data_IF_021363139447
#
_entry.id   IF_021363139447
#
_cell.length_a   1.000
_cell.length_b   1.000
_cell.length_c   1.000
_cell.angle_alpha   90.00
_cell.angle_beta   90.00
_cell.angle_gamma   90.00
#
_symmetry.space_group_name_H-M   'P 1'
#
loop_
_entity.id
_entity.type
_entity.pdbx_description
1 polymer ?
#
# COMPACT_ATOMS: atom_id res chain seq x y z
N UNK A 1 -21.91 -20.35 17.50
CA UNK A 1 -20.66 -20.84 17.49
C UNK A 1 -19.77 -19.92 17.10
N UNK A 2 -18.60 -19.43 17.68
CA UNK A 2 -17.32 -18.75 17.48
C UNK A 2 -16.74 -19.15 15.90
N UNK A 3 -16.89 -17.87 15.44
CA UNK A 3 -16.27 -17.97 13.68
C UNK A 3 -15.08 -18.76 13.86
N UNK A 4 -14.36 -19.74 13.25
CA UNK A 4 -12.92 -19.71 13.03
C UNK A 4 -12.61 -19.56 11.98
N UNK A 5 -11.94 -18.80 11.89
CA UNK A 5 -10.80 -18.31 10.67
C UNK A 5 -9.34 -18.81 10.33
N UNK A 6 -9.52 -19.54 9.10
CA UNK A 6 -7.97 -19.78 8.37
C UNK A 6 -7.53 -18.63 7.65
N UNK A 7 -6.52 -18.07 8.45
CA UNK A 7 -5.42 -16.97 7.64
C UNK A 7 -4.30 -17.35 7.47
N UNK A 8 -3.90 -16.67 6.35
CA UNK A 8 -3.14 -17.18 5.29
C UNK A 8 -2.10 -16.11 4.92
N UNK A 9 -0.89 -15.83 5.38
CA UNK A 9 0.41 -14.92 4.93
C UNK A 9 2.10 -15.50 5.32
N UNK A 10 2.54 -15.14 4.11
CA UNK A 10 3.91 -15.85 4.49
C UNK A 10 4.64 -14.79 4.94
N UNK A 11 4.71 -13.66 5.61
CA UNK A 11 5.40 -12.42 5.89
C UNK A 11 5.75 -12.90 7.66
N UNK A 12 6.65 -11.61 8.14
CA UNK A 12 7.50 -11.75 9.44
C UNK A 12 6.38 -11.23 10.39
N UNK A 13 5.41 -10.61 9.64
CA UNK A 13 4.06 -9.51 10.72
C UNK A 13 5.04 -8.48 11.22
N UNK A 14 6.14 -7.93 10.74
CA UNK A 14 6.61 -6.58 10.94
C UNK A 14 5.69 -5.94 11.42
N UNK A 15 5.94 -4.47 11.78
CA UNK A 15 5.09 -2.72 12.15
C UNK A 15 5.18 -2.43 10.77
N UNK A 16 5.60 -2.95 9.45
CA UNK A 16 5.84 -2.23 8.08
C UNK A 16 5.23 -2.85 7.37
N UNK A 17 4.93 -1.65 6.06
CA UNK A 17 4.31 -1.94 5.09
C UNK A 17 3.18 -2.97 5.09
N UNK A 18 3.39 -4.26 4.33
CA UNK A 18 2.18 -5.12 3.93
C UNK A 18 1.81 -5.97 5.52
N UNK A 19 2.82 -6.21 6.08
CA UNK A 19 3.08 -6.53 7.57
C UNK A 19 1.75 -6.10 8.50
N UNK A 20 1.81 -4.62 8.62
CA UNK A 20 1.56 -4.24 9.41
C UNK A 20 -0.42 -3.80 8.98
N UNK A 21 -0.58 -4.06 7.98
CA UNK A 21 -2.27 -4.62 7.25
C UNK A 21 -2.54 -5.98 7.57
N UNK A 22 -1.93 -6.77 7.95
CA UNK A 22 -2.06 -7.58 8.06
C UNK A 22 -2.41 -8.29 9.84
N UNK A 23 -1.48 -7.39 9.88
CA UNK A 23 -1.58 -7.23 11.49
C UNK A 23 -2.89 -6.90 12.32
N UNK A 24 -3.49 -5.62 11.43
CA UNK A 24 -4.22 -4.92 11.43
C UNK A 24 -5.91 -5.64 11.10
N UNK A 25 -5.90 -6.26 10.22
CA UNK A 25 -6.71 -7.31 9.50
C UNK A 25 -7.11 -8.39 10.61
N UNK A 26 -5.99 -8.96 11.58
CA UNK A 26 -5.94 -10.05 12.74
C UNK A 26 -6.42 -9.47 13.86
N UNK A 27 -6.36 -8.59 14.36
CA UNK A 27 -6.88 -7.34 15.62
C UNK A 27 -8.37 -7.27 15.27
N UNK A 28 -8.82 -6.38 14.09
CA UNK A 28 -10.52 -6.88 13.63
C UNK A 28 -10.76 -7.70 14.22
N UNK A 29 -10.37 -9.12 13.16
CA UNK A 29 -11.44 -10.62 13.48
C UNK A 29 -10.97 -10.75 14.78
N UNK A 30 -10.10 -11.10 15.84
CA UNK A 30 -10.27 -11.50 16.63
C UNK A 30 -11.33 -10.52 17.74
N UNK A 31 -10.61 -8.70 17.55
CA UNK A 31 -11.79 -7.75 17.85
C UNK A 31 -13.42 -8.05 18.12
N UNK A 32 -13.36 -8.65 16.42
CA UNK A 32 -14.94 -9.45 16.25
C UNK A 32 -15.55 -10.50 16.84
N UNK A 33 -14.57 -11.45 18.05
CA UNK A 33 -14.90 -12.23 18.07
C UNK A 33 -14.19 -13.92 17.45
N UNK A 34 -13.80 -13.56 16.47
CA UNK A 34 -13.15 -14.71 15.81
C UNK A 34 -11.82 -15.21 16.03
N UNK A 35 -11.61 -16.70 16.28
CA UNK A 35 -10.77 -17.03 16.38
C UNK A 35 -9.78 -17.53 15.08
N UNK A 36 -8.99 -17.35 15.10
CA UNK A 36 -7.82 -17.21 14.04
C UNK A 36 -6.83 -18.00 13.94
N UNK A 37 -6.92 -19.41 13.28
CA UNK A 37 -5.54 -19.98 12.74
C UNK A 37 -4.82 -18.94 11.89
N UNK A 38 -3.57 -18.86 12.16
CA UNK A 38 -2.61 -17.95 11.18
C UNK A 38 -1.60 -18.95 10.48
N UNK A 39 -1.52 -19.17 9.58
CA UNK A 39 -0.15 -19.88 8.94
C UNK A 39 0.38 -18.77 8.52
N UNK A 40 1.71 -18.35 8.99
CA UNK A 40 2.74 -17.42 9.03
C UNK A 40 3.66 -17.88 9.14
N UNK A 41 5.26 -16.60 8.90
CA UNK A 41 6.34 -16.84 9.45
C UNK A 41 6.74 -16.21 10.29
N UNK A 42 5.82 -15.39 10.88
CA UNK A 42 6.35 -14.66 12.39
C UNK A 42 4.76 -15.03 13.29
N UNK A 43 5.39 -14.72 14.36
CA UNK A 43 3.79 -14.75 15.62
C UNK A 43 3.51 -13.24 16.11
N UNK A 44 2.16 -12.91 15.73
CA UNK A 44 1.94 -11.32 15.77
C UNK A 44 1.95 -11.24 17.14
N UNK A 45 1.82 -12.10 18.17
CA UNK A 45 1.53 -11.79 19.73
C UNK A 45 0.46 -11.16 19.83
N UNK A 46 -1.01 -11.45 19.34
CA UNK A 46 -2.23 -11.53 18.77
C UNK A 46 -2.94 -12.21 20.04
N UNK A 47 -3.66 -11.70 21.00
CA UNK A 47 -4.86 -13.17 21.81
C UNK A 47 -6.03 -13.01 20.94
N UNK A 48 -6.51 -14.24 20.83
CA UNK A 48 -6.94 -15.24 20.10
C UNK A 48 -6.68 -15.62 18.47
N UNK A 49 -5.09 -15.28 18.47
CA UNK A 49 -4.71 -15.91 17.35
C UNK A 49 -3.95 -17.03 17.11
N UNK A 50 -4.07 -18.27 17.26
CA UNK A 50 -3.38 -19.30 17.56
C UNK A 50 -1.92 -19.23 15.95
N UNK A 51 -0.84 -19.19 16.32
CA UNK A 51 0.06 -19.53 15.53
C UNK A 51 0.63 -20.56 15.23
N UNK A 52 0.83 -20.96 14.07
CA UNK A 52 0.64 -22.33 13.48
C UNK A 52 2.31 -22.74 12.94
N UNK A 53 3.01 -21.34 12.79
CA UNK A 53 4.38 -21.36 12.41
C UNK A 53 5.10 -22.22 12.60
N UNK A 54 5.33 -22.86 13.82
CA UNK A 54 7.19 -23.56 14.29
C UNK A 54 6.90 -24.39 13.36
N UNK A 55 6.07 -25.39 12.57
CA UNK A 55 6.36 -26.36 11.60
C UNK A 55 6.72 -25.71 10.66
N UNK A 56 7.73 -24.14 10.00
CA UNK A 56 8.10 -24.36 8.98
C UNK A 56 9.77 -23.80 9.10
N UNK A 57 10.45 -24.58 10.02
CA UNK A 57 12.07 -24.60 9.43
C UNK A 57 12.95 -24.91 8.44
N UNK A 58 11.77 -26.13 7.51
CA UNK A 58 11.95 -26.07 5.70
C UNK A 58 11.79 -24.89 5.04
N UNK A 59 11.09 -23.74 5.22
CA UNK A 59 11.13 -22.26 4.68
C UNK A 59 12.23 -21.59 4.79
N UNK A 60 12.67 -21.72 6.11
CA UNK A 60 14.28 -20.99 6.25
C UNK A 60 15.22 -21.57 6.03
N UNK A 61 15.29 -23.20 6.01
CA UNK A 61 16.70 -23.88 4.99
C UNK A 61 16.77 -23.34 3.64
N UNK A 62 15.74 -22.69 2.64
CA UNK A 62 16.07 -22.34 1.81
C UNK A 62 16.38 -20.88 1.31
N UNK A 63 16.30 -20.08 2.92
CA UNK A 63 16.50 -18.79 2.51
C UNK A 63 17.79 -18.40 2.05
N UNK A 64 18.48 -19.00 1.86
CA UNK A 64 20.27 -18.60 1.22
C UNK A 64 20.23 -18.90 -0.31
N UNK A 65 19.22 -19.52 -0.72
CA UNK A 65 18.61 -19.62 -2.56
C UNK A 65 18.67 -17.98 -2.73
N UNK A 66 19.01 -17.88 -4.10
CA UNK A 66 18.84 -16.73 -4.56
C UNK A 66 17.41 -16.10 -4.51
N UNK A 67 16.95 -15.09 -4.60
CA UNK A 67 15.51 -14.33 -4.40
C UNK A 67 14.55 -15.02 -5.25
N UNK A 68 14.77 -14.94 -6.45
CA UNK A 68 14.15 -15.54 -7.89
C UNK A 68 13.68 -17.40 -7.25
N UNK A 69 14.20 -17.66 -7.02
CA UNK A 69 13.96 -19.44 -6.33
C UNK A 69 13.15 -19.05 -5.04
N UNK A 70 13.71 -18.58 -4.31
CA UNK A 70 13.32 -18.94 -2.81
C UNK A 70 12.01 -17.98 -2.24
N UNK A 71 11.29 -16.68 -2.93
CA UNK A 71 10.12 -16.44 -2.86
C UNK A 71 8.93 -17.53 -3.55
N UNK A 72 9.46 -17.62 -5.18
CA UNK A 72 8.28 -18.70 -5.67
C UNK A 72 7.92 -20.24 -4.45
N UNK A 73 9.03 -20.87 -3.92
CA UNK A 73 9.01 -22.03 -3.51
C UNK A 73 8.70 -21.84 -2.24
N UNK A 74 9.08 -20.67 -1.54
CA UNK A 74 8.30 -20.46 -0.40
C UNK A 74 6.84 -20.10 -0.28
N UNK A 75 5.92 -18.90 -1.12
CA UNK A 75 4.49 -19.20 -1.56
C UNK A 75 3.96 -20.36 -1.70
N UNK A 76 4.73 -21.01 -2.29
CA UNK A 76 4.27 -22.94 -2.73
C UNK A 76 4.08 -23.61 -1.37
N UNK A 77 4.86 -23.56 -0.32
CA UNK A 77 5.06 -24.07 0.61
C UNK A 77 3.83 -23.34 1.67
N UNK A 78 3.12 -22.13 1.52
CA UNK A 78 2.16 -22.01 2.32
C UNK A 78 1.34 -22.26 1.37
N UNK A 79 1.07 -22.01 0.64
CA UNK A 79 -0.36 -22.61 -0.46
C UNK A 79 -0.56 -23.97 0.17
N UNK A 80 0.38 -25.07 0.13
CA UNK A 80 0.38 -26.45 -0.03
C UNK A 80 0.02 -26.78 1.93
N UNK A 81 0.42 -26.05 2.96
CA UNK A 81 -0.03 -25.84 4.23
C UNK A 81 -1.76 -25.71 4.33
N UNK A 82 -1.72 -24.17 3.77
CA UNK A 82 -3.39 -23.42 3.54
C UNK A 82 -4.19 -24.70 3.58
N UNK A 83 -4.09 -25.43 2.27
CA UNK A 83 -4.83 -26.31 1.40
C UNK A 83 -4.80 -27.35 2.69
N UNK A 84 -3.50 -28.16 3.13
CA UNK A 84 -3.90 -29.22 4.15
C UNK A 84 -4.97 -28.76 5.88
N UNK A 85 -4.66 -27.40 5.96
CA UNK A 85 -5.26 -26.95 7.27
C UNK A 85 -6.59 -26.64 6.73
N UNK A 86 -7.23 -26.16 5.67
CA UNK A 86 -8.09 -26.30 5.19
C UNK A 86 -9.23 -27.41 4.58
N UNK A 87 -8.41 -28.60 4.34
CA UNK A 87 -8.49 -30.09 4.37
C UNK A 87 -8.81 -30.43 5.71
N UNK A 88 -8.07 -30.84 7.01
CA UNK A 88 -8.26 -30.87 8.01
C UNK A 88 -9.00 -30.77 8.96
N UNK A 89 -9.61 -29.17 8.87
CA UNK A 89 -10.36 -28.55 9.97
C UNK A 89 -11.10 -28.02 9.77
N UNK A 90 -12.37 -27.39 9.94
CA UNK A 90 -13.65 -26.83 9.75
C UNK A 90 -13.43 -25.10 9.71
N UNK A 91 -13.59 -24.32 8.88
CA UNK A 91 -13.42 -23.22 8.98
C UNK A 91 -14.64 -22.72 8.29
N UNK A 92 -14.96 -21.63 9.11
CA UNK A 92 -16.22 -20.85 8.72
C UNK A 92 -15.82 -19.46 7.48
N UNK A 93 -14.24 -19.21 7.19
CA UNK A 93 -13.72 -18.39 6.51
C UNK A 93 -12.58 -18.91 6.43
N UNK A 94 -12.15 -18.54 4.65
CA UNK A 94 -10.20 -18.21 4.92
C UNK A 94 -10.46 -17.42 4.10
N UNK A 95 -9.38 -16.24 4.58
CA UNK A 95 -8.76 -15.30 4.51
C UNK A 95 -7.22 -15.57 3.90
N UNK A 96 -6.43 -15.08 2.51
CA UNK A 96 -5.36 -14.83 1.89
C UNK A 96 -4.83 -14.06 1.30
N UNK A 97 -4.06 -13.44 1.05
CA UNK A 97 -3.31 -12.68 0.28
C UNK A 97 -3.09 -13.31 -1.42
N UNK A 98 -3.04 -12.33 -2.30
CA UNK A 98 -2.24 -13.03 -3.80
C UNK A 98 -1.74 -13.94 -4.03
N UNK A 99 -1.36 -14.66 -4.88
CA UNK A 99 -0.09 -15.65 -4.89
C UNK A 99 -0.31 -16.60 -4.23
N UNK A 100 -0.80 -17.03 -3.16
CA UNK A 100 -0.93 -17.70 -2.22
C UNK A 100 -2.50 -18.26 -1.51
N UNK A 101 -3.26 -18.25 -2.34
CA UNK A 101 -5.04 -18.24 -2.32
C UNK A 101 -5.26 -19.25 -2.89
N UNK A 102 -4.25 -20.03 -4.11
CA UNK A 102 -5.21 -21.06 -4.98
C UNK A 102 -5.46 -22.29 -3.97
N UNK A 103 -4.07 -23.07 -3.92
CA UNK A 103 -4.43 -24.51 -3.31
C UNK A 103 -5.36 -24.60 -2.25
N UNK A 104 -5.25 -23.84 -0.92
CA UNK A 104 -6.71 -23.46 0.04
C UNK A 104 -8.11 -23.20 -0.53
N UNK A 105 -8.15 -22.20 -1.86
CA UNK A 105 -9.26 -21.99 -2.17
C UNK A 105 -9.84 -23.15 -2.79
N UNK A 106 -8.98 -23.78 -3.56
CA UNK A 106 -9.78 -25.10 -4.85
C UNK A 106 -10.11 -25.71 -3.01
N UNK A 107 -9.42 -26.27 -2.03
CA UNK A 107 -9.90 -27.47 -1.06
C UNK A 107 -11.54 -26.41 -0.58
N UNK A 108 -11.36 -25.20 -0.23
CA UNK A 108 -12.19 -24.27 0.27
C UNK A 108 -13.86 -24.46 -0.78
N UNK A 109 -13.66 -24.50 -2.17
CA UNK A 109 -14.48 -24.51 -2.68
C UNK A 109 -15.21 -25.75 -3.04
N UNK A 110 -14.39 -26.88 -2.66
CA UNK A 110 -15.29 -28.43 -2.79
C UNK A 110 -16.11 -28.67 -1.46
N UNK A 111 -15.36 -27.74 -0.45
CA UNK A 111 -16.12 -27.77 1.17
C UNK A 111 -17.24 -26.61 1.38
N UNK A 112 -17.48 -25.79 0.18
CA UNK A 112 -18.56 -24.57 0.39
C UNK A 112 -17.87 -23.31 1.09
N UNK A 113 -17.07 -23.50 1.67
CA UNK A 113 -16.40 -22.45 2.64
C UNK A 113 -16.01 -21.20 2.05
N UNK A 114 -16.58 -20.01 2.47
CA UNK A 114 -16.11 -19.03 1.65
C UNK A 114 -14.74 -18.35 1.78
N UNK A 115 -14.48 -17.56 0.32
CA UNK A 115 -12.86 -17.34 0.41
C UNK A 115 -12.79 -15.65 0.25
N UNK A 116 -12.16 -15.33 0.84
CA UNK A 116 -11.50 -13.83 0.77
C UNK A 116 -9.81 -13.20 0.77
N UNK A 117 -9.94 -12.89 -0.93
CA UNK A 117 -8.56 -12.83 -1.25
C UNK A 117 -8.07 -11.06 -0.69
N UNK A 118 -7.11 -10.92 -0.49
CA UNK A 118 -6.72 -9.63 0.26
C UNK A 118 -5.45 -9.53 -1.00
N UNK A 119 -5.70 -7.83 -1.60
CA UNK A 119 -4.78 -8.04 -2.39
C UNK A 119 -4.53 -6.05 -2.58
N UNK A 120 -3.34 -5.74 -2.93
CA UNK A 120 -2.15 -4.82 -2.45
C UNK A 120 -2.13 -3.90 -3.39
N UNK A 121 -2.39 -4.06 -4.67
CA UNK A 121 -2.02 -3.43 -6.28
C UNK A 121 -3.12 -3.42 -7.40
N UNK A 122 -3.25 -3.07 -8.43
CA UNK A 122 -4.10 -3.68 -9.51
C UNK A 122 -4.03 -4.78 -9.63
N UNK A 123 -5.11 -5.11 -10.92
CA UNK A 123 -4.87 -6.53 -11.53
C UNK A 123 -3.62 -6.64 -12.21
N UNK A 124 -3.16 -7.98 -12.24
CA UNK A 124 -2.21 -8.44 -12.58
C UNK A 124 -1.43 -8.56 -14.32
N UNK A 125 -2.87 -8.28 -15.43
CA UNK A 125 -2.70 -7.66 -16.39
C UNK A 125 -2.29 -6.72 -16.70
N UNK A 126 -2.43 -5.25 -15.94
CA UNK A 126 -2.28 -4.29 -15.72
C UNK A 126 -0.88 -3.49 -15.23
N UNK A 127 -0.57 -4.63 -14.55
CA UNK A 127 0.74 -4.71 -13.64
C UNK A 127 2.08 -5.47 -14.42
N UNK A 128 1.49 -6.29 -15.68
CA UNK A 128 2.60 -7.04 -16.62
C UNK A 128 2.91 -6.12 -17.98
N UNK A 129 1.76 -4.93 -18.52
CA UNK A 129 1.94 -4.47 -19.14
C UNK A 129 3.34 -2.97 -19.32
N UNK A 130 3.61 -2.95 -18.03
CA UNK A 130 4.49 -1.69 -18.03
C UNK A 130 5.84 -2.53 -16.95
N UNK A 131 5.48 -3.70 -16.43
CA UNK A 131 6.59 -4.16 -15.91
C UNK A 131 7.08 -5.76 -16.77
N UNK A 132 8.01 -5.59 -17.14
CA UNK A 132 8.55 -6.66 -18.28
C UNK A 132 9.27 -7.95 -16.33
N UNK A 133 9.03 -9.09 -16.24
CA UNK A 133 7.66 -9.62 -16.09
C UNK A 133 7.47 -9.58 -14.72
N UNK A 134 6.36 -9.92 -13.66
CA UNK A 134 6.30 -10.23 -12.13
C UNK A 134 7.52 -10.54 -11.57
N UNK A 135 8.55 -9.60 -11.20
CA UNK A 135 9.06 -10.54 -10.30
C UNK A 135 9.10 -11.57 -9.65
N UNK A 136 9.91 -12.92 -10.12
CA UNK A 136 9.14 -14.35 -9.23
C UNK A 136 7.87 -14.74 -9.14
N UNK A 137 7.14 -14.72 -10.36
CA UNK A 137 5.77 -15.17 -10.22
C UNK A 137 5.83 -17.03 -9.35
N UNK A 138 4.87 -16.78 -8.99
CA UNK A 138 4.49 -18.45 -7.96
C UNK A 138 3.24 -19.11 -8.57
N UNK A 139 2.36 -18.35 -9.38
CA UNK A 139 1.84 -18.82 -10.11
C UNK A 139 1.73 -18.22 -11.77
N UNK A 140 1.48 -19.20 -12.49
CA UNK A 140 0.97 -18.65 -13.67
C UNK A 140 -0.18 -18.01 -13.58
N UNK A 141 -0.45 -17.33 -15.67
CA UNK A 141 -1.46 -16.37 -15.84
C UNK A 141 -2.77 -17.02 -15.14
N UNK A 142 -3.39 -18.21 -15.91
CA UNK A 142 -4.27 -18.99 -15.28
C UNK A 142 -4.62 -19.18 -13.98
N UNK A 143 -3.58 -19.65 -13.27
CA UNK A 143 -3.43 -19.89 -11.72
C UNK A 143 -3.84 -18.63 -11.04
N UNK A 144 -3.80 -17.37 -11.64
CA UNK A 144 -3.81 -16.00 -11.11
C UNK A 144 -5.44 -16.04 -11.44
N UNK A 145 -6.07 -15.78 -12.36
CA UNK A 145 -7.28 -15.31 -12.79
C UNK A 145 -8.02 -16.93 -12.08
N UNK A 146 -7.31 -18.20 -11.68
CA UNK A 146 -8.34 -18.83 -10.98
C UNK A 146 -8.48 -18.99 -9.60
N UNK A 147 -7.34 -17.85 -9.10
CA UNK A 147 -7.53 -17.62 -7.36
C UNK A 147 -8.31 -16.49 -7.33
N UNK A 148 -8.45 -15.50 -8.39
CA UNK A 148 -9.34 -14.54 -8.73
C UNK A 148 -11.24 -15.30 -8.13
N UNK A 149 -11.26 -16.11 -9.55
CA UNK A 149 -12.31 -16.52 -9.54
C UNK A 149 -12.98 -17.32 -8.29
N UNK A 150 -12.06 -18.44 -7.85
CA UNK A 150 -12.58 -19.08 -6.57
C UNK A 150 -12.98 -18.03 -5.33
N UNK A 151 -12.48 -16.77 -5.31
CA UNK A 151 -12.37 -15.59 -4.26
C UNK A 151 -14.09 -15.60 -4.40
N UNK A 152 -14.91 -15.53 -3.28
CA UNK A 152 -15.94 -14.78 -2.64
C UNK A 152 -15.87 -13.35 -3.16
N UNK A 153 -15.12 -12.81 -2.06
CA UNK A 153 -14.64 -11.15 -1.91
C UNK A 153 -13.27 -11.36 -2.47
N UNK A 154 -12.75 -9.84 -3.05
CA UNK A 154 -11.30 -9.22 -3.45
C UNK A 154 -11.39 -7.98 -3.37
N UNK A 155 -10.58 -8.16 -2.00
CA UNK A 155 -10.52 -6.84 -1.27
C UNK A 155 -9.32 -6.14 -1.63
N UNK A 156 -9.59 -5.21 -1.96
CA UNK A 156 -8.84 -3.69 -2.80
C UNK A 156 -8.35 -2.66 -1.79
N UNK A 157 -7.67 -2.11 -2.55
CA UNK A 157 -7.02 -0.48 -1.53
C UNK A 157 -7.21 0.18 -1.65
N UNK A 158 -7.64 0.52 -2.98
CA UNK A 158 -8.14 1.56 -3.90
C UNK A 158 -9.49 1.56 -4.92
N UNK A 159 -10.37 2.68 -5.16
CA UNK A 159 -11.05 2.73 -6.43
C UNK A 159 -10.19 2.46 -7.79
N UNK A 160 -9.11 3.16 -7.81
CA UNK A 160 -8.44 2.88 -8.80
C UNK A 160 -7.75 1.64 -9.08
N UNK A 161 -7.79 0.73 -8.16
CA UNK A 161 -7.55 -0.71 -7.73
C UNK A 161 -8.65 -1.55 -8.53
N UNK A 162 -9.75 -1.17 -7.87
CA UNK A 162 -11.02 -2.37 -8.13
C UNK A 162 -11.26 -1.99 -9.96
N UNK A 163 -10.93 -0.39 -10.32
CA UNK A 163 -11.01 -0.17 -11.64
C UNK A 163 -10.53 -1.26 -12.63
N UNK A 164 -9.08 -1.22 -12.21
CA UNK A 164 -7.98 -2.20 -12.95
C UNK A 164 -8.42 -3.67 -13.18
N UNK A 165 -9.44 -3.79 -11.93
CA UNK A 165 -10.13 -5.35 -12.11
C UNK A 165 -11.43 -5.33 -12.97
N UNK A 166 -12.05 -3.98 -12.59
CA UNK A 166 -13.37 -4.03 -13.83
C UNK A 166 -12.79 -4.32 -15.50
N UNK A 167 -12.28 -3.13 -15.67
CA UNK A 167 -11.80 -3.48 -16.77
C UNK A 167 -11.08 -4.69 -17.40
N UNK A 168 -10.80 -5.54 -16.58
CA UNK A 168 -10.28 -6.69 -17.00
C UNK A 168 -10.99 -8.33 -16.60
N UNK A 169 -12.36 -7.75 -16.83
CA UNK A 169 -14.04 -8.24 -16.70
C UNK A 169 -13.82 -9.00 -15.15
N UNK A 170 -13.38 -8.88 -14.42
CA UNK A 170 -14.39 -9.19 -12.81
C UNK A 170 -15.51 -8.63 -12.61
N UNK A 171 -16.10 -9.57 -12.27
CA UNK A 171 -17.38 -8.70 -11.77
C UNK A 171 -17.54 -8.32 -10.27
N UNK A 172 -18.00 -6.97 -10.47
CA UNK A 172 -17.90 -5.83 -9.53
C UNK A 172 -18.42 -6.81 -8.22
N UNK A 173 -19.86 -6.87 -7.97
CA UNK A 173 -20.30 -7.86 -6.75
C UNK A 173 -18.87 -8.48 -6.04
N UNK A 174 -17.92 -9.17 -6.61
CA UNK A 174 -17.00 -9.35 -6.12
C UNK A 174 -15.41 -8.98 -5.84
N UNK A 175 -15.76 -7.25 -5.64
CA UNK A 175 -14.66 -6.33 -5.86
C UNK A 175 -15.40 -5.62 -4.33
N UNK A 176 -14.53 -5.69 -3.54
CA UNK A 176 -14.18 -4.68 -2.24
C UNK A 176 -13.26 -3.57 -2.06
N UNK A 177 -13.64 -2.45 -2.38
CA UNK A 177 -12.67 -1.73 -1.58
C UNK A 177 -12.51 -1.51 -0.53
N UNK A 178 -11.40 -1.62 0.45
CA UNK A 178 -11.19 -1.58 2.06
C UNK A 178 -10.60 -0.45 2.12
N UNK A 179 -9.84 0.03 1.47
CA UNK A 179 -8.91 0.87 1.83
C UNK A 179 -7.54 0.37 2.10
N UNK A 180 -6.10 1.21 2.73
CA UNK A 180 -5.34 1.26 3.79
C UNK A 180 -5.81 1.40 4.88
N UNK A 181 -4.81 1.62 5.95
CA UNK A 181 -5.04 2.51 7.09
C UNK A 181 -3.54 3.24 7.51
N UNK A 182 -3.51 4.31 8.07
CA UNK A 182 -2.44 5.11 8.63
C UNK A 182 -2.53 5.36 9.77
N UNK A 183 -1.38 5.28 10.54
CA UNK A 183 -1.48 5.52 12.06
C UNK A 183 -1.26 7.19 12.60
N UNK A 184 -2.54 7.61 12.62
CA UNK A 184 -3.03 9.38 12.91
C UNK A 184 -2.66 9.81 13.82
N UNK A 185 -2.45 8.83 15.09
CA UNK A 185 -1.89 9.41 16.00
C UNK A 185 -0.41 10.01 15.90
N UNK A 186 0.19 8.74 15.13
CA UNK A 186 2.00 8.79 15.18
C UNK A 186 2.50 10.05 13.95
N UNK A 187 1.42 10.27 12.76
CA UNK A 187 1.20 10.96 11.91
C UNK A 187 0.99 12.27 11.98
N UNK A 188 0.98 13.04 12.76
CA UNK A 188 -0.17 14.54 12.83
C UNK A 188 1.34 15.47 12.35
N UNK A 189 0.51 16.74 12.25
CA UNK A 189 1.38 17.79 12.02
C UNK A 189 2.36 18.03 13.04
N UNK A 190 3.21 19.21 12.81
CA UNK A 190 4.02 19.84 13.70
C UNK A 190 3.15 20.68 14.93
N UNK A 191 3.83 20.81 15.74
CA UNK A 191 2.92 21.72 16.66
C UNK A 191 3.73 22.99 16.49
N UNK A 192 5.18 23.70 16.20
CA UNK A 192 5.03 24.69 15.73
C UNK A 192 6.22 24.51 14.28
N UNK A 193 6.42 25.56 13.56
CA UNK A 193 7.56 25.35 12.87
C UNK A 193 8.47 26.81 12.95
N UNK A 194 9.93 26.64 13.13
CA UNK A 194 10.69 27.76 13.11
C UNK A 194 11.39 28.60 12.34
N UNK A 195 10.72 28.27 10.76
CA UNK A 195 11.03 29.29 9.98
C UNK A 195 10.17 29.46 8.69
N UNK A 196 9.97 30.26 7.52
CA UNK A 196 9.18 30.73 6.80
C UNK A 196 9.73 29.70 5.20
N UNK A 197 10.50 28.71 5.28
CA UNK A 197 10.84 28.08 4.34
C UNK A 197 9.91 27.51 3.43
N UNK A 198 9.64 26.99 1.76
CA UNK A 198 8.22 26.32 1.44
C UNK A 198 8.80 24.84 0.99
N UNK A 199 9.10 24.14 1.69
CA UNK A 199 8.68 22.44 1.47
C UNK A 199 8.28 21.83 1.50
N UNK A 200 8.16 21.00 0.10
CA UNK A 200 7.58 19.60 -0.68
C UNK A 200 8.14 18.90 -0.46
N UNK A 201 7.47 17.30 0.12
CA UNK A 201 8.13 16.12 -0.07
C UNK A 201 7.52 15.20 -1.25
N UNK A 202 9.00 14.66 -1.41
CA UNK A 202 8.59 13.13 -2.31
C UNK A 202 9.17 12.24 -1.31
N UNK A 203 8.22 11.69 -0.75
CA UNK A 203 8.29 10.02 -0.11
C UNK A 203 8.25 8.85 -1.12
N UNK A 204 9.14 8.10 -1.18
CA UNK A 204 8.94 7.21 -2.06
C UNK A 204 10.06 6.09 -2.86
N UNK A 205 10.19 5.34 -2.86
CA UNK A 205 11.35 4.67 -4.26
C UNK A 205 11.65 5.64 -5.20
N UNK A 206 12.77 6.30 -6.00
CA UNK A 206 13.69 7.39 -6.50
C UNK A 206 12.88 6.49 -7.94
N UNK A 207 12.62 6.12 -8.63
CA UNK A 207 12.24 5.71 -9.47
C UNK A 207 11.16 6.12 -10.61
N UNK A 208 11.36 5.90 -11.93
CA UNK A 208 10.21 6.00 -13.40
C UNK A 208 9.17 5.64 -13.00
N UNK A 209 8.69 5.07 -11.98
CA UNK A 209 7.46 4.54 -12.13
C UNK A 209 6.92 5.66 -10.89
N UNK A 210 7.31 6.05 -9.92
CA UNK A 210 6.97 7.29 -8.79
C UNK A 210 7.00 9.21 -9.83
N UNK A 211 7.78 8.98 -11.08
CA UNK A 211 7.26 9.84 -11.38
C UNK A 211 7.99 10.95 -11.14
N UNK A 212 9.65 10.88 -10.56
CA UNK A 212 10.80 11.59 -9.51
C UNK A 212 10.78 12.60 -11.03
N UNK A 213 11.18 12.19 -12.30
CA UNK A 213 11.87 13.12 -13.05
C UNK A 213 10.67 14.56 -13.59
N UNK A 214 9.64 13.64 -13.57
CA UNK A 214 8.63 14.76 -13.81
C UNK A 214 8.52 15.73 -12.46
N UNK A 215 8.70 15.60 -11.14
CA UNK A 215 8.59 16.53 -10.23
C UNK A 215 9.85 17.19 -10.21
N UNK A 216 11.12 16.63 -10.70
CA UNK A 216 12.26 17.56 -11.21
C UNK A 216 12.00 18.50 -11.82
N UNK A 217 11.40 18.07 -13.15
CA UNK A 217 11.05 18.89 -14.28
C UNK A 217 10.22 20.30 -13.23
N UNK A 218 9.03 20.01 -13.10
CA UNK A 218 8.28 20.87 -12.76
C UNK A 218 8.77 21.67 -11.49
N UNK A 219 9.58 21.20 -10.12
CA UNK A 219 10.72 21.84 -9.55
C UNK A 219 11.19 22.56 -10.04
N UNK A 220 11.75 22.98 -10.97
CA UNK A 220 12.86 23.67 -11.73
C UNK A 220 12.39 24.18 -12.07
N UNK A 221 11.04 24.66 -13.25
CA UNK A 221 10.00 25.15 -14.01
C UNK A 221 9.49 26.30 -12.52
N UNK A 222 8.94 25.61 -11.72
CA UNK A 222 8.45 26.15 -10.23
C UNK A 222 9.38 27.44 -9.79
N UNK A 223 10.77 27.53 -9.96
CA UNK A 223 11.68 28.01 -9.74
C UNK A 223 11.66 28.77 -8.10
N UNK A 224 11.17 28.68 -7.53
CA UNK A 224 10.81 28.91 -5.86
C UNK A 224 11.59 29.69 -4.80
N UNK A 225 11.63 30.92 -4.75
CA UNK A 225 12.75 31.75 -3.64
C UNK A 225 12.35 30.72 -2.40
N UNK A 226 13.27 30.83 -1.58
CA UNK A 226 13.38 30.17 -0.10
C UNK A 226 12.64 28.88 0.07
N UNK A 227 12.59 27.94 -1.17
CA UNK A 227 12.06 26.58 -1.08
C UNK A 227 12.81 25.78 -1.05
N UNK A 228 12.58 24.10 -1.15
CA UNK A 228 13.46 22.80 -0.83
C UNK A 228 12.64 22.12 -1.27
N UNK A 229 12.87 21.05 -1.71
CA UNK A 229 12.20 19.48 -2.46
C UNK A 229 13.00 18.68 -1.40
N UNK A 230 11.90 18.15 -0.29
CA UNK A 230 12.92 17.10 0.00
C UNK A 230 12.39 15.57 -0.56
N UNK A 231 13.64 14.94 -1.17
CA UNK A 231 13.74 13.48 -1.82
C UNK A 231 13.71 12.61 -0.67
N UNK A 232 12.87 11.43 -0.28
CA UNK A 232 12.82 10.88 1.10
C UNK A 232 12.88 9.26 -0.04
N UNK A 233 13.69 8.01 -0.05
CA UNK A 233 13.71 6.40 -0.65
C UNK A 233 14.90 6.23 -1.06
N UNK A 234 14.92 4.66 -1.18
CA UNK A 234 15.70 4.67 -2.17
C UNK A 234 15.86 4.58 -3.42
N UNK A 235 17.56 5.30 -4.01
CA UNK A 235 17.17 4.91 -5.54
C UNK A 235 17.70 4.31 -6.25
N UNK A 236 16.73 3.92 -7.63
CA UNK A 236 16.81 2.86 -8.74
C UNK A 236 18.40 3.30 -8.90
N UNK A 237 18.70 1.57 -9.05
CA UNK A 237 20.38 1.58 -9.78
C UNK A 237 20.74 2.40 -11.11
N UNK A 238 19.20 2.36 -12.14
CA UNK A 238 18.87 2.99 -13.22
C UNK A 238 19.41 4.29 -13.23
N UNK A 239 18.68 5.03 -12.06
CA UNK A 239 18.85 6.60 -11.91
C UNK A 239 19.88 7.24 -11.20
N UNK A 240 20.91 6.56 -10.90
CA UNK A 240 21.99 7.39 -10.11
C UNK A 240 22.82 8.43 -10.53
N UNK A 241 23.29 8.32 -12.22
CA UNK A 241 23.78 9.75 -12.39
C UNK A 241 22.27 11.06 -13.00
N UNK A 242 21.19 10.53 -12.99
CA UNK A 242 20.56 11.39 -12.77
C UNK A 242 20.41 12.46 -11.28
N UNK A 243 20.33 11.19 -10.42
CA UNK A 243 20.22 11.80 -8.73
C UNK A 243 21.86 13.06 -9.26
N UNK A 244 22.99 12.07 -9.39
CA UNK A 244 24.20 12.97 -9.35
C UNK A 244 24.22 13.93 -9.95
N UNK A 245 23.54 14.72 -11.35
CA UNK A 245 23.13 15.40 -11.85
C UNK A 245 22.08 16.40 -11.54
N UNK A 246 21.48 15.69 -10.69
CA UNK A 246 20.62 17.20 -9.50
C UNK A 246 20.68 17.37 -8.41
N UNK A 247 22.07 17.16 -7.97
CA UNK A 247 22.67 17.13 -6.70
C UNK A 247 22.49 18.46 -5.94
N UNK A 248 22.46 19.34 -7.46
CA UNK A 248 23.02 20.70 -6.51
C UNK A 248 21.64 21.70 -6.41
N UNK A 249 21.66 22.98 -5.47
CA UNK A 249 20.60 23.75 -5.18
C UNK A 249 19.57 23.34 -4.12
N UNK A 250 18.65 23.49 -4.15
CA UNK A 250 17.60 23.75 -3.35
C UNK A 250 16.57 22.14 -3.07
N UNK A 251 17.59 21.31 -3.31
CA UNK A 251 16.98 19.44 -3.32
C UNK A 251 17.74 18.74 -2.28
N UNK A 252 17.16 18.30 -1.87
CA UNK A 252 17.88 17.49 -0.61
C UNK A 252 17.37 16.19 -0.84
N UNK A 253 18.36 15.40 -1.31
CA UNK A 253 18.47 13.76 -1.43
C UNK A 253 18.52 13.39 0.11
N UNK A 254 17.99 12.55 0.88
CA UNK A 254 17.59 12.00 1.65
C UNK A 254 18.13 10.40 2.00
N UNK A 255 17.87 9.89 0.77
CA UNK A 255 17.89 8.42 0.79
C UNK A 255 17.10 7.92 1.46
N UNK A 256 17.19 6.39 1.74
CA UNK A 256 16.12 6.15 2.56
C UNK A 256 16.05 6.46 4.08
N UNK A 257 14.81 6.61 5.03
CA UNK A 257 14.83 7.27 6.19
C UNK A 257 13.93 5.76 6.86
N UNK A 258 14.24 5.63 8.32
CA UNK A 258 13.54 4.67 8.83
C UNK A 258 12.61 5.70 9.06
N UNK A 259 12.42 6.72 9.77
CA UNK A 259 11.33 7.83 10.21
C UNK A 259 11.26 8.93 9.98
N UNK A 260 10.52 8.74 8.82
CA UNK A 260 10.16 10.02 8.06
C UNK A 260 9.38 10.93 8.68
N UNK A 261 8.90 11.05 9.93
CA UNK A 261 8.04 11.66 9.78
C UNK A 261 8.42 12.75 10.29
N UNK A 262 9.79 12.97 10.90
CA UNK A 262 10.36 14.45 11.16
C UNK A 262 10.23 15.73 9.84
N UNK A 263 10.97 14.55 9.08
CA UNK A 263 10.99 15.30 7.24
C UNK A 263 9.61 15.94 6.85
N UNK A 264 8.52 14.82 7.11
CA UNK A 264 6.67 15.01 6.77
C UNK A 264 6.51 16.94 7.78
N UNK A 265 7.01 16.57 8.94
CA UNK A 265 6.50 17.82 9.64
C UNK A 265 7.52 18.90 9.60
N UNK A 266 8.23 19.04 8.41
CA UNK A 266 8.68 19.87 8.07
C UNK A 266 8.32 20.51 6.77
N UNK A 267 7.59 19.88 5.94
CA UNK A 267 6.75 20.31 5.06
C UNK A 267 5.63 21.03 5.03
N UNK A 268 5.43 21.63 3.68
CA UNK A 268 3.90 22.21 3.54
C UNK A 268 3.46 21.64 3.03
N UNK A 269 3.73 20.74 1.81
CA UNK A 269 3.17 19.72 0.68
C UNK A 269 3.81 18.29 0.38
N UNK A 270 3.13 17.49 -0.10
CA UNK A 270 3.84 16.70 -0.73
C UNK A 270 3.43 16.32 -2.12
N UNK A 271 4.26 15.73 -2.97
CA UNK A 271 4.05 15.15 -4.24
C UNK A 271 4.49 13.86 -4.43
N UNK A 272 3.94 13.41 -5.43
CA UNK A 272 3.82 11.64 -5.94
C UNK A 272 3.68 11.40 -7.48
N UNK A 273 4.19 11.41 -8.31
CA UNK A 273 3.21 11.54 -9.83
C UNK A 273 3.64 9.98 -10.33
N UNK A 274 2.90 9.38 -9.22
CA UNK A 274 3.36 7.65 -10.00
C UNK A 274 1.85 7.26 -11.11
N UNK A 275 2.90 6.32 -11.59
CA UNK A 275 1.83 5.57 -12.78
C UNK A 275 0.99 4.26 -11.97
N UNK A 276 1.38 4.48 -10.93
CA UNK A 276 0.14 2.88 -10.68
C UNK A 276 0.69 2.66 -9.45
N UNK A 277 0.05 2.58 -8.34
CA UNK A 277 -0.22 2.32 -7.12
C UNK A 277 -1.04 1.64 -6.72
N UNK A 278 -1.19 0.80 -5.55
CA UNK A 278 -2.49 0.06 -5.24
C UNK A 278 -2.97 1.28 -3.65
N UNK A 279 -2.58 1.96 -3.70
CA UNK A 279 -2.71 2.76 -2.27
C UNK A 279 -1.33 3.50 -2.50
N UNK A 280 -0.82 4.51 -2.16
CA UNK A 280 0.41 5.30 -2.15
C UNK A 280 -0.02 5.59 -0.03
N UNK A 281 0.79 4.48 0.69
CA UNK A 281 1.29 4.81 1.85
C UNK A 281 1.58 6.35 2.26
N UNK A 282 2.55 6.68 1.88
CA UNK A 282 3.47 7.91 1.94
C UNK A 282 2.27 8.98 2.01
N UNK A 283 1.38 9.06 0.93
CA UNK A 283 0.35 9.88 0.02
C UNK A 283 -0.58 9.97 1.95
N UNK A 284 -1.10 8.82 2.31
CA UNK A 284 -1.63 8.95 3.71
C UNK A 284 -0.78 9.52 4.75
N UNK A 285 0.14 9.38 4.84
CA UNK A 285 1.11 9.78 5.83
C UNK A 285 1.94 11.11 5.76
N UNK A 286 1.74 11.83 4.91
CA UNK A 286 1.45 13.42 4.88
C UNK A 286 0.66 14.31 4.78
N UNK A 287 -0.49 13.36 4.20
CA UNK A 287 -2.39 13.92 4.20
C UNK A 287 -2.65 14.32 5.76
N UNK A 288 -1.91 12.86 6.65
CA UNK A 288 -2.38 12.46 7.77
C UNK A 288 -1.56 13.77 8.86
N UNK A 289 -0.23 14.43 8.65
CA UNK A 289 0.66 15.34 9.02
C UNK A 289 0.07 16.76 8.32
N UNK A 290 -0.96 16.66 7.92
CA UNK A 290 -1.67 18.21 7.13
C UNK A 290 -1.01 18.67 6.13
N UNK A 291 -0.06 18.10 4.80
CA UNK A 291 0.65 18.43 3.94
C UNK A 291 -0.81 18.55 3.43
N UNK A 292 -0.31 19.51 2.02
CA UNK A 292 -1.16 19.26 0.84
C UNK A 292 -0.64 18.68 -0.22
N UNK A 293 -1.71 17.81 -0.94
CA UNK A 293 -0.96 16.31 -1.58
C UNK A 293 -1.24 17.11 -3.42
N UNK A 294 -0.18 16.75 -3.67
CA UNK A 294 -0.36 16.84 -5.45
C UNK A 294 0.06 15.23 -5.86
N UNK A 295 -0.85 14.81 -6.58
CA UNK A 295 -0.69 13.66 -7.44
C UNK A 295 -1.30 13.03 -8.28
N UNK A 296 -1.08 12.07 -9.35
CA UNK A 296 -2.27 11.42 -9.63
C UNK A 296 -3.45 10.60 -9.54
N UNK A 297 -4.08 10.63 -10.30
CA UNK A 297 -4.79 9.23 -10.24
C UNK A 297 -4.65 7.54 -9.84
N UNK A 298 -3.64 7.44 -10.12
CA UNK A 298 -3.17 6.52 -10.64
C UNK A 298 -2.02 5.94 -8.82
N UNK A 299 -1.96 6.73 -7.74
CA UNK A 299 -1.23 6.72 -6.79
C UNK A 299 -2.59 6.19 -6.48
N UNK A 300 -3.53 5.87 -6.24
CA UNK A 300 -4.19 5.56 -5.75
C UNK A 300 -5.22 6.17 -4.25
N UNK A 301 -4.66 7.37 -4.06
CA UNK A 301 -5.12 7.98 -3.30
C UNK A 301 -6.52 8.91 -2.84
N UNK A 302 -7.50 9.01 -1.95
CA UNK A 302 -8.59 9.30 -1.90
C UNK A 302 -8.93 10.62 -1.97
N UNK A 303 -8.56 11.38 -3.47
CA UNK A 303 -8.51 12.71 -3.99
C UNK A 303 -9.87 13.48 -4.30
N UNK A 304 -10.52 14.49 -3.52
CA UNK A 304 -11.46 14.85 -4.05
C UNK A 304 -10.35 16.21 -4.76
N UNK A 305 -10.75 16.54 -6.07
CA UNK A 305 -9.87 17.33 -6.56
C UNK A 305 -10.16 18.96 -6.16
N UNK A 306 -8.58 19.84 -5.86
CA UNK A 306 -9.16 21.25 -5.38
C UNK A 306 -9.18 21.32 -3.85
N UNK A 307 -9.98 20.05 -3.26
CA UNK A 307 -11.10 19.92 -2.25
C UNK A 307 -9.89 19.40 -1.07
N UNK A 308 -9.19 18.14 -1.05
CA UNK A 308 -8.34 17.57 0.08
C UNK A 308 -7.17 17.61 -0.61
N UNK A 309 -6.39 18.09 -2.06
CA UNK A 309 -5.48 17.89 -2.64
C UNK A 309 -5.74 18.20 -3.73
N UNK A 310 -5.00 18.12 -4.92
CA UNK A 310 -4.63 18.19 -6.33
C UNK A 310 -3.89 17.06 -6.95
N UNK A 311 -5.41 16.82 -8.07
CA UNK A 311 -5.15 15.74 -8.93
C UNK A 311 -5.00 16.48 -10.32
N UNK A 312 -3.67 15.80 -10.87
CA UNK A 312 -2.31 16.22 -11.83
C UNK A 312 -2.45 14.70 -13.02
N UNK A 313 -2.06 15.50 -14.09
CA UNK A 313 -1.85 14.77 -15.40
C UNK A 313 0.37 14.71 -14.92
N UNK A 314 0.10 13.70 -15.13
CA UNK A 314 1.79 13.53 -14.87
C UNK A 314 2.81 14.17 -15.67
N UNK A 315 2.11 14.20 -16.86
CA UNK A 315 3.57 14.81 -18.17
C UNK A 315 3.33 16.68 -17.84
N UNK A 316 1.94 17.15 -17.20
CA UNK A 316 1.48 18.57 -17.03
C UNK A 316 3.18 19.32 -16.31
N UNK A 317 4.11 18.74 -16.39
CA UNK A 317 5.06 19.88 -15.54
C UNK A 317 5.03 21.12 -15.41
N UNK A 318 4.48 21.43 -16.25
CA UNK A 318 4.13 23.12 -16.30
C UNK A 318 2.97 23.54 -15.59
N UNK A 319 1.76 22.89 -15.33
CA UNK A 319 0.22 23.05 -14.58
C UNK A 319 1.17 22.52 -13.24
N UNK A 320 1.94 21.22 -13.00
CA UNK A 320 2.67 20.89 -11.85
C UNK A 320 3.28 22.19 -11.01
N UNK A 321 3.89 22.29 -12.04
CA UNK A 321 5.44 23.95 -11.90
C UNK A 321 3.97 25.44 -11.24
N UNK A 322 2.95 25.33 -11.92
CA UNK A 322 2.22 26.47 -11.63
C UNK A 322 1.31 26.53 -10.35
N UNK A 323 0.69 24.71 -9.69
CA UNK A 323 0.22 24.42 -8.49
C UNK A 323 1.28 24.94 -7.36
N UNK A 324 2.99 24.28 -7.59
CA UNK A 324 3.50 24.31 -6.56
C UNK A 324 3.41 25.97 -6.01
N UNK A 325 3.65 26.63 -7.42
CA UNK A 325 4.11 28.48 -7.09
C UNK A 325 2.75 28.37 -6.09
N UNK A 326 1.64 28.36 -6.66
CA UNK A 326 0.42 29.07 -5.67
C UNK A 326 0.34 28.25 -4.46
N UNK A 327 0.99 27.79 -4.21
CA UNK A 327 1.02 26.59 -2.69
C UNK A 327 1.46 27.48 -1.77
N UNK A 328 3.32 28.29 -2.29
CA UNK A 328 4.21 28.91 -1.88
C UNK A 328 3.40 30.27 -1.54
N UNK A 329 2.81 30.79 -2.61
CA UNK A 329 2.55 32.14 -2.67
C UNK A 329 1.33 32.22 -1.89
N UNK A 330 0.17 31.70 -1.72
CA UNK A 330 -0.88 31.24 -0.77
C UNK A 330 -0.80 30.52 0.10
N UNK A 331 -0.03 30.29 1.39
CA UNK A 331 -0.23 29.67 2.28
C UNK A 331 -0.96 29.10 2.83
N UNK A 332 -1.96 30.31 3.35
CA UNK A 332 -3.52 30.01 3.81
C UNK A 332 -4.27 28.84 3.15
N UNK A 333 -4.58 29.10 1.47
CA UNK A 333 -4.88 27.60 0.77
C UNK A 333 -3.69 26.51 1.20
N UNK A 334 -2.61 26.69 0.84
CA UNK A 334 -1.95 25.66 1.24
C UNK A 334 -1.89 24.69 2.57
N UNK A 335 -2.64 25.47 3.94
CA UNK A 335 -2.73 25.43 4.86
C UNK A 335 -4.53 24.45 4.82
N UNK A 336 -5.56 25.46 4.15
CA UNK A 336 -6.80 25.02 3.90
C UNK A 336 -6.72 23.01 3.31
N UNK A 337 -6.35 23.60 2.41
CA UNK A 337 -6.28 22.12 1.62
C UNK A 337 -5.48 20.75 2.38
N UNK A 338 -4.33 21.12 2.99
CA UNK A 338 -3.73 20.02 4.04
C UNK A 338 -4.86 19.58 5.09
N UNK A 339 -5.45 20.67 5.30
CA UNK A 339 -6.40 20.37 6.83
C UNK A 339 -7.20 19.18 6.03
N UNK A 340 -8.23 19.45 4.77
CA UNK A 340 -8.92 18.84 4.34
C UNK A 340 -8.25 17.47 3.93
N UNK A 341 -7.04 17.29 3.33
CA UNK A 341 -6.96 16.13 3.13
C UNK A 341 -6.63 15.44 4.51
N UNK A 342 -5.96 15.78 5.88
CA UNK A 342 -5.70 15.02 7.22
C UNK A 342 -7.39 14.89 7.31
N UNK A 343 -8.35 15.54 7.36
CA UNK A 343 -10.18 15.53 7.88
C UNK A 343 -10.48 14.02 7.11
N UNK A 344 -10.18 13.71 5.79
CA UNK A 344 -10.56 12.76 5.18
C UNK A 344 -9.44 11.49 5.42
N UNK A 345 -8.25 11.73 5.88
CA UNK A 345 -7.34 10.29 6.42
C UNK A 345 -7.74 9.68 7.70
N UNK A 346 -8.39 11.33 8.74
CA UNK A 346 -8.47 10.67 10.62
C UNK A 346 -10.00 10.06 10.42
N UNK A 347 -10.95 10.46 9.26
CA UNK A 347 -12.10 10.04 9.07
C UNK A 347 -12.28 8.62 8.70
N UNK A 348 -11.67 8.42 7.43
CA UNK A 348 -11.81 7.59 6.44
C UNK A 348 -10.56 6.15 6.26
N UNK A 349 -9.14 6.58 6.78
CA UNK A 349 -7.84 6.09 6.98
C UNK A 349 -7.03 5.63 7.72
N UNK A 350 -8.06 5.92 9.15
CA UNK A 350 -6.74 5.50 10.46
C UNK A 350 -7.32 4.15 10.27
N UNK A 351 -6.46 3.56 11.35
CA UNK A 351 -6.42 1.59 11.06
C UNK A 351 -8.33 1.69 11.64
N UNK A 352 -8.56 2.10 12.83
CA UNK A 352 -9.75 2.31 13.41
C UNK A 352 -10.84 1.86 12.05
N UNK A 353 -10.15 3.18 11.23
CA UNK A 353 -11.57 3.12 10.16
C UNK A 353 -11.30 1.53 9.10
N UNK A 354 -10.07 1.26 8.76
CA UNK A 354 -9.51 0.58 7.97
C UNK A 354 -9.86 -1.07 8.73
N UNK A 355 -10.25 -1.57 10.22
CA UNK A 355 -10.85 -2.28 10.63
C UNK A 355 -12.36 -2.75 10.43
N UNK A 356 -12.71 -1.75 10.69
CA UNK A 356 -14.49 -1.71 10.45
C UNK A 356 -14.98 -1.95 8.84
N UNK A 357 -13.83 -1.37 8.08
CA UNK A 357 -14.38 -1.45 6.82
C UNK A 357 -13.85 -2.99 6.30
N UNK A 358 -12.96 -3.76 6.51
CA UNK A 358 -12.53 -5.01 6.65
C UNK A 358 -13.33 -6.15 6.92
N UNK A 359 -13.76 -6.27 8.33
CA UNK A 359 -14.66 -6.58 8.99
C UNK A 359 -15.94 -6.98 8.43
N UNK A 360 -16.72 -5.36 7.92
CA UNK A 360 -17.48 -5.49 7.58
C UNK A 360 -17.42 -6.24 5.82
N UNK A 361 -16.76 -5.89 4.78
CA UNK A 361 -16.36 -7.17 4.04
C UNK A 361 -16.39 -8.21 3.97
N UNK A 362 -15.84 -8.95 5.27
CA UNK A 362 -15.63 -10.36 5.33
C UNK A 362 -16.63 -10.90 6.39
N UNK A 363 -17.56 -10.45 6.33
CA UNK A 363 -18.83 -10.81 7.60
C UNK A 363 -19.67 -11.21 7.08
N UNK A 364 -20.07 -11.23 5.93
CA UNK A 364 -21.24 -12.11 4.78
C UNK A 364 -20.61 -13.50 4.68
#
# INVERSE_FOLDING_TARGET
MKHRVLYIYEGKLSYHGIDRVVREQLLALTGGGCLVDLASRGDPGIDGVSFLGRKWTIANLISWLPRSVYYPAQKRVFMRLGARLADKHNYTKIISWRDRALLPFRVASRKGIPCYLSHDSMHWRGTMAETNPLPWPSLSTSEMDEEYRLAKQILLPSENSKDSFLRNGLPEEKLKVIGRGVDTLLFAPATSRTDSKFRIAFCGRVCERKGIRQVLEAWKIASIPNSELLVLGNVDKSLGDFVDANASGNIRWLGFQKDILPFLQECDAQILLSRREGMAKSLLEGASCGLATITTKDSGFPMQDQINGFLVERESTAHIAELMQRLDKNRALCSEIGAAGRNTVLENYSWGAFQKRFLAAVAG
#
